data_IF_882922297339
#
_entry.id   IF_882922297339
#
_cell.length_a   1.000
_cell.length_b   1.000
_cell.length_c   1.000
_cell.angle_alpha   90.00
_cell.angle_beta   90.00
_cell.angle_gamma   90.00
#
_symmetry.space_group_name_H-M   'P 1'
#
loop_
_entity.id
_entity.type
_entity.pdbx_description
1 polymer ?
#
# COMPACT_ATOMS: atom_id res chain seq x y z
N UNK A 1 10.76 0.69 -6.61
CA UNK A 1 9.88 0.82 -6.93
C UNK A 1 8.97 -0.80 -7.16
N UNK A 2 8.51 -1.77 -6.37
CA UNK A 2 7.74 -2.68 -6.43
C UNK A 2 7.03 -2.79 -7.70
N UNK A 3 6.93 -4.35 -8.91
CA UNK A 3 6.05 -4.08 -9.54
C UNK A 3 4.54 -3.81 -9.37
N UNK A 4 4.19 -4.08 -8.36
CA UNK A 4 2.39 -3.37 -7.90
C UNK A 4 2.05 -2.13 -7.79
N UNK A 5 3.33 -1.32 -7.49
CA UNK A 5 3.27 -0.22 -6.71
C UNK A 5 2.24 0.86 -7.36
N UNK A 6 2.34 1.04 -8.62
CA UNK A 6 0.99 1.94 -9.67
C UNK A 6 0.11 1.19 -9.88
N UNK A 7 -0.11 -0.18 -10.32
CA UNK A 7 -1.33 -0.44 -9.89
C UNK A 7 -2.07 -0.68 -8.42
N UNK A 8 -1.56 -0.79 -7.29
CA UNK A 8 -2.62 -0.48 -6.08
C UNK A 8 -2.61 1.08 -5.87
N UNK A 9 -1.65 1.58 -6.29
CA UNK A 9 -1.98 2.97 -6.10
C UNK A 9 -3.00 3.67 -6.57
N UNK A 10 -3.03 3.39 -8.02
CA UNK A 10 -4.48 3.67 -9.33
C UNK A 10 -5.53 3.10 -8.46
N UNK A 11 -5.72 2.02 -7.57
CA UNK A 11 -6.63 1.26 -7.39
C UNK A 11 -7.51 2.12 -5.92
N UNK A 12 -6.15 2.33 -4.79
CA UNK A 12 -6.02 3.63 -4.42
C UNK A 12 -6.87 4.84 -4.43
N UNK A 13 -6.06 5.49 -5.04
CA UNK A 13 -6.26 6.65 -5.25
C UNK A 13 -7.84 7.08 -6.25
N UNK A 14 -8.77 5.78 -6.89
CA UNK A 14 -9.82 5.78 -7.20
C UNK A 14 -10.75 5.29 -6.03
N UNK A 15 -10.43 5.37 -4.89
CA UNK A 15 -11.42 4.19 -3.53
C UNK A 15 -11.80 3.16 -4.09
N UNK A 16 -11.38 2.28 -4.33
CA UNK A 16 -11.22 0.80 -4.65
C UNK A 16 -10.40 0.02 -3.56
N UNK A 17 -9.38 0.59 -2.74
CA UNK A 17 -8.78 0.44 -1.60
C UNK A 17 -8.94 1.75 -0.63
N UNK A 18 -9.21 0.79 0.65
CA UNK A 18 -8.85 2.10 1.85
C UNK A 18 -7.18 1.33 2.56
N UNK A 19 -6.92 2.03 3.50
CA UNK A 19 -5.41 1.62 4.14
C UNK A 19 -5.03 0.14 4.44
N UNK A 20 -6.21 -0.30 4.79
CA UNK A 20 -6.02 -1.86 4.79
C UNK A 20 -6.04 -2.88 4.22
N UNK A 21 -6.89 -2.51 3.05
CA UNK A 21 -6.31 -3.02 1.56
C UNK A 21 -5.02 -2.77 1.30
N UNK A 22 -4.61 -1.53 1.26
CA UNK A 22 -3.25 -1.07 0.63
C UNK A 22 -2.11 -2.21 1.58
N UNK A 23 -2.22 -2.23 3.38
CA UNK A 23 -1.88 -2.63 4.08
C UNK A 23 -1.52 -4.34 3.80
N UNK A 24 -2.81 -5.44 3.45
CA UNK A 24 -2.58 -6.30 2.88
C UNK A 24 -1.21 -6.63 1.70
N UNK A 25 -1.27 -5.35 1.10
CA UNK A 25 0.13 -5.99 -0.21
C UNK A 25 1.33 -6.09 0.62
N UNK A 26 1.37 -5.15 1.43
CA UNK A 26 2.79 -4.94 2.43
C UNK A 26 3.09 -6.13 2.81
N UNK A 27 1.85 -6.57 3.63
CA UNK A 27 2.02 -8.48 4.63
C UNK A 27 2.59 -9.26 3.20
N UNK A 28 1.62 -9.16 2.29
CA UNK A 28 1.87 -10.27 1.39
C UNK A 28 3.38 -9.71 0.54
N UNK A 29 4.03 -8.56 0.59
CA UNK A 29 5.34 -8.96 0.26
C UNK A 29 5.03 -8.16 -1.17
N UNK A 30 4.26 -7.79 -1.54
CA UNK A 30 3.58 -7.71 -3.29
C UNK A 30 4.16 -5.96 -3.40
N UNK A 31 4.29 -4.66 -1.97
CA UNK A 31 4.65 -3.97 -2.05
C UNK A 31 5.73 -3.19 -1.06
N UNK A 32 6.50 -2.12 -0.65
CA UNK A 32 7.46 -2.04 0.44
C UNK A 32 6.54 -1.13 1.63
N UNK A 33 6.61 -1.17 2.81
CA UNK A 33 5.97 -0.36 3.77
C UNK A 33 6.31 1.29 3.45
N UNK A 34 7.26 1.69 2.86
CA UNK A 34 7.49 3.08 1.99
C UNK A 34 7.10 3.08 0.91
N UNK A 35 6.16 2.42 0.17
CA UNK A 35 5.46 2.08 -0.26
C UNK A 35 4.13 2.26 -0.12
N UNK A 36 3.76 1.92 0.78
CA UNK A 36 2.41 1.96 1.45
C UNK A 36 2.41 3.43 1.66
N UNK A 37 3.41 4.13 2.65
CA UNK A 37 3.11 5.73 3.37
C UNK A 37 3.16 6.16 1.93
N UNK A 38 3.55 6.01 0.19
CA UNK A 38 3.64 7.01 -0.52
C UNK A 38 2.36 6.87 -0.94
N UNK A 39 1.46 5.82 -0.72
CA UNK A 39 -0.11 5.59 -1.30
C UNK A 39 -0.83 5.87 -0.67
N UNK A 40 -0.92 6.22 0.82
CA UNK A 40 -1.50 6.11 1.78
C UNK A 40 -1.59 7.38 2.27
N UNK A 41 -0.30 7.84 2.41
CA UNK A 41 0.13 9.25 3.13
C UNK A 41 0.38 9.22 4.74
N UNK A 42 0.21 7.59 5.01
CA UNK A 42 0.10 7.50 6.48
C UNK A 42 1.44 6.44 6.81
N UNK A 43 2.23 6.20 7.69
CA UNK A 43 3.29 5.31 8.06
C UNK A 43 2.85 4.12 7.97
N UNK A 44 3.67 2.95 7.07
CA UNK A 44 3.11 1.43 7.55
C UNK A 44 2.99 1.13 9.43
N UNK A 45 2.47 1.50 10.41
CA UNK A 45 2.76 0.65 11.24
C UNK A 45 1.82 -0.94 11.25
N UNK A 46 3.07 -1.34 10.90
CA UNK A 46 3.01 -2.88 11.40
C UNK A 46 3.22 -2.92 13.20
N UNK A 47 2.38 -3.43 13.52
CA UNK A 47 2.40 -3.77 14.62
C UNK A 47 3.16 -5.32 14.81
N UNK A 48 4.18 -4.79 15.47
CA UNK A 48 5.74 -5.98 15.69
C UNK A 48 5.68 -7.23 16.13
#
# INVERSE_FOLDING_TARGET
>A
MSRLYKTVKRYYDKGFYDEADVAVFVRAGSITPEEYELITGEPYESEA
#
